data_IF_030224436366
#
_entry.id   IF_030224436366
#
_cell.length_a   1.000
_cell.length_b   1.000
_cell.length_c   1.000
_cell.angle_alpha   90.00
_cell.angle_beta   90.00
_cell.angle_gamma   90.00
#
_symmetry.space_group_name_H-M   'P 1'
#
loop_
_entity.id
_entity.type
_entity.pdbx_description
1 polymer ?
#
# COMPACT_ATOMS: atom_id res chain seq x y z
N UNK A 1 5.65 -2.35 11.05
CA UNK A 1 6.17 -1.96 9.49
C UNK A 1 6.69 -0.90 9.63
N UNK A 2 7.47 -0.66 8.66
CA UNK A 2 8.85 0.64 9.13
C UNK A 2 9.31 1.07 7.41
N UNK A 3 10.05 2.17 7.40
CA UNK A 3 9.98 2.78 6.01
C UNK A 3 10.92 1.93 5.68
N UNK A 4 11.04 1.22 4.41
CA UNK A 4 11.46 0.50 3.20
C UNK A 4 10.60 -0.71 3.09
N UNK A 5 10.11 -1.11 4.13
CA UNK A 5 8.85 -2.47 3.93
C UNK A 5 8.10 -2.53 2.47
N UNK A 6 8.02 -3.60 1.82
CA UNK A 6 6.95 -3.65 0.67
C UNK A 6 6.18 -4.58 1.45
N UNK A 7 4.87 -3.72 0.61
CA UNK A 7 3.76 -4.03 1.22
C UNK A 7 2.77 -3.99 0.03
N UNK A 8 1.22 -4.55 0.23
CA UNK A 8 0.33 -4.63 -0.76
C UNK A 8 -0.64 -3.26 0.16
N UNK A 9 -1.22 -2.64 -0.58
CA UNK A 9 -2.23 -1.81 -0.29
C UNK A 9 -3.60 -2.02 -0.83
N UNK A 10 -4.92 -1.90 0.03
CA UNK A 10 -6.14 -2.60 -0.21
C UNK A 10 -6.55 -1.39 -1.59
N UNK A 11 -7.14 -2.29 -2.85
CA UNK A 11 -7.60 -1.40 -3.65
C UNK A 11 -9.11 -0.43 -3.14
N UNK A 12 -8.91 0.71 -3.71
CA UNK A 12 -10.00 1.65 -2.71
C UNK A 12 -11.29 1.33 -3.91
N UNK A 13 -11.52 1.01 -4.97
CA UNK A 13 -12.40 1.17 -5.74
C UNK A 13 -12.24 -0.57 -6.12
N UNK A 14 -13.88 -0.94 -6.21
CA UNK A 14 -13.90 -2.00 -6.84
C UNK A 14 -14.79 -2.29 -7.84
N UNK A 15 -15.09 -0.85 -8.39
CA UNK A 15 -15.79 -0.55 -9.72
C UNK A 15 -15.87 -1.15 -10.60
N UNK A 16 -16.06 -2.68 -11.41
CA UNK A 16 -15.57 -2.71 -12.63
C UNK A 16 -15.02 -4.36 -11.86
N UNK A 17 -14.09 -4.45 -11.22
CA UNK A 17 -13.31 -5.59 -10.54
C UNK A 17 -14.50 -6.98 -10.47
N UNK A 18 -13.68 -8.24 -11.11
CA UNK A 18 -14.30 -9.70 -10.67
C UNK A 18 -14.20 -9.72 -9.49
N UNK A 19 -14.85 -10.27 -8.91
CA UNK A 19 -14.85 -11.55 -7.49
C UNK A 19 -13.65 -11.87 -7.61
N UNK A 20 -12.90 -12.83 -8.46
CA UNK A 20 -12.19 -13.43 -8.39
C UNK A 20 -10.34 -12.78 -8.69
N UNK A 21 -11.11 -10.74 -8.85
CA UNK A 21 -9.56 -10.46 -8.42
C UNK A 21 -9.01 -9.80 -7.25
N UNK A 22 -7.94 -10.21 -7.14
CA UNK A 22 -7.90 -9.71 -5.29
C UNK A 22 -7.79 -8.12 -4.60
N UNK A 23 -8.16 -8.35 -4.10
CA UNK A 23 -8.58 -6.62 -3.57
C UNK A 23 -6.99 -6.26 -2.95
N UNK A 24 -6.12 -7.00 -3.26
CA UNK A 24 -4.42 -5.87 -2.61
C UNK A 24 -3.93 -5.94 -4.25
N UNK A 25 -3.16 -4.12 -3.99
CA UNK A 25 -2.53 -4.03 -5.04
C UNK A 25 -0.86 -3.62 -4.84
N UNK A 26 0.02 -3.90 -5.36
CA UNK A 26 1.09 -3.80 -5.24
C UNK A 26 2.02 -4.76 -5.67
N UNK A 27 3.50 -4.75 -5.40
CA UNK A 27 4.09 -4.10 -3.73
C UNK A 27 3.91 -2.94 -4.14
N UNK A 28 3.98 -2.27 -3.39
CA UNK A 28 4.53 -0.92 -2.83
C UNK A 28 5.49 -0.55 -1.78
N UNK A 29 6.52 0.56 -1.57
CA UNK A 29 7.22 0.94 -1.18
C UNK A 29 7.00 1.93 0.29
N UNK A 30 7.03 1.17 1.94
CA UNK A 30 6.82 2.18 2.38
C UNK A 30 8.20 3.35 2.72
N UNK A 31 7.59 4.69 2.57
CA UNK A 31 8.76 5.63 2.57
C UNK A 31 8.87 7.10 3.65
N UNK A 32 7.52 7.01 4.72
CA UNK A 32 7.74 7.87 5.82
C UNK A 32 6.42 7.03 6.88
N UNK A 33 6.64 6.97 7.60
CA UNK A 33 5.89 6.63 9.28
C UNK A 33 5.68 7.99 9.62
N UNK A 34 3.89 8.50 9.37
CA UNK A 34 3.34 9.66 9.57
C UNK A 34 3.58 9.76 10.97
N UNK A 35 2.38 8.51 11.30
CA UNK A 35 1.57 7.80 13.21
C UNK A 35 2.04 6.80 13.22
N UNK A 36 2.09 5.95 14.40
CA UNK A 36 2.11 4.38 13.94
C UNK A 36 1.13 3.83 13.35
N UNK A 37 0.23 4.10 12.83
CA UNK A 37 -0.55 3.46 12.04
C UNK A 37 -0.70 4.33 10.65
N UNK A 38 -0.08 5.12 10.48
CA UNK A 38 -0.28 6.40 8.86
C UNK A 38 1.37 5.64 8.21
N UNK A 39 0.93 5.73 7.19
CA UNK A 39 2.28 5.44 6.32
C UNK A 39 2.28 5.99 5.26
N UNK A 40 2.90 6.64 4.65
CA UNK A 40 3.25 6.89 3.11
C UNK A 40 4.15 6.16 2.21
N UNK A 41 3.71 5.41 0.85
CA UNK A 41 3.91 4.75 0.36
C UNK A 41 4.46 5.61 -1.34
N UNK A 42 5.86 4.95 -1.71
CA UNK A 42 5.93 4.92 -3.49
C UNK A 42 5.59 3.57 -4.47
N UNK A 43 5.60 4.18 -5.85
CA UNK A 43 5.50 2.84 -6.67
C UNK A 43 7.27 2.61 -6.94
N UNK A 44 7.49 1.55 -7.36
CA UNK A 44 8.78 0.88 -7.99
C UNK A 44 9.59 1.76 -8.61
N UNK A 45 8.62 2.87 -9.27
CA UNK A 45 9.67 3.80 -9.93
C UNK A 45 9.49 5.06 -8.93
N UNK A 46 9.87 5.10 -8.07
CA UNK A 46 9.97 6.25 -6.75
C UNK A 46 9.07 6.83 -6.96
N UNK A 47 7.97 6.95 -7.30
CA UNK A 47 6.91 8.11 -7.31
C UNK A 47 6.50 7.86 -5.70
N UNK A 48 6.06 9.07 -5.16
CA UNK A 48 5.41 9.09 -4.07
C UNK A 48 4.45 9.52 -4.06
N UNK A 49 3.23 8.61 -3.33
CA UNK A 49 1.45 9.18 -3.75
C UNK A 49 1.60 10.13 -2.04
N UNK A 50 0.87 11.10 -2.93
CA UNK A 50 0.01 11.86 -2.06
C UNK A 50 -0.84 12.02 -0.59
N UNK A 51 -1.64 10.68 -0.75
CA UNK A 51 -2.43 9.81 -0.02
C UNK A 51 -1.29 8.87 1.16
N UNK A 52 -1.92 9.50 2.02
CA UNK A 52 -1.34 8.65 3.47
C UNK A 52 -2.56 7.20 3.76
N UNK A 53 -1.88 6.32 3.84
CA UNK A 53 -2.14 4.75 4.05
C UNK A 53 -2.13 4.35 5.83
N UNK A 54 -3.47 3.85 6.22
CA UNK A 54 -4.06 3.26 7.64
C UNK A 54 -3.06 2.01 7.07
N UNK A 55 -2.78 1.77 8.19
CA UNK A 55 -2.31 0.06 8.53
C UNK A 55 -3.18 -0.69 8.69
N UNK A 56 -4.45 -0.55 8.67
CA UNK A 56 -5.24 -1.61 7.93
C UNK A 56 -5.67 -1.44 6.58
N UNK A 57 -5.35 -1.02 5.60
CA UNK A 57 -5.33 -0.85 4.46
C UNK A 57 -4.20 -1.28 3.53
N UNK A 58 -3.56 -1.76 4.46
CA UNK A 58 -1.59 -2.27 4.06
C UNK A 58 -1.74 -4.14 4.68
N UNK A 59 -0.98 -4.36 3.75
CA UNK A 59 -0.36 -6.05 4.34
C UNK A 59 0.72 -6.29 4.07
N UNK A 60 1.56 -6.88 4.37
CA UNK A 60 3.29 -6.97 4.12
C UNK A 60 3.39 -7.82 3.13
N UNK A 61 4.31 -7.43 2.32
CA UNK A 61 4.75 -8.08 0.98
C UNK A 61 5.54 -8.83 1.10
N UNK A 62 6.01 -10.47 1.11
CA UNK A 62 6.63 -11.53 1.24
C UNK A 62 7.30 -11.65 -0.09
N UNK A 63 8.20 -11.17 -0.73
CA UNK A 63 8.73 -11.87 -2.26
C UNK A 63 8.97 -13.39 -2.21
#
# INVERSE_FOLDING_TARGET
MKVGDLVLRLAQSNKGRHKLTPPWEGPYIVVQALKPRIYKLSNEKGKIFTNAWNIEQLRRFYP
#
